data_IF_502032239238
#
_entry.id   IF_502032239238
#
_cell.length_a   1.000
_cell.length_b   1.000
_cell.length_c   1.000
_cell.angle_alpha   90.00
_cell.angle_beta   90.00
_cell.angle_gamma   90.00
#
_symmetry.space_group_name_H-M   'P 1'
#
loop_
_entity.id
_entity.type
_entity.pdbx_description
1 polymer ?
#
# COMPACT_ATOMS: atom_id res chain seq x y z
N UNK A 1 8.55 1.66 41.05
CA UNK A 1 7.50 2.47 40.15
C UNK A 1 7.53 2.16 38.99
N UNK A 2 7.09 2.14 38.05
CA UNK A 2 6.65 1.44 36.64
C UNK A 2 6.63 2.75 36.00
N UNK A 3 7.23 2.67 34.65
CA UNK A 3 6.81 3.56 33.43
C UNK A 3 5.70 2.47 32.54
N UNK A 4 4.76 2.73 32.15
CA UNK A 4 3.53 2.83 31.27
C UNK A 4 3.61 3.07 30.11
N UNK A 5 3.04 2.39 28.91
CA UNK A 5 3.62 2.96 27.51
C UNK A 5 1.97 3.38 26.83
N UNK A 6 2.00 3.51 25.79
CA UNK A 6 0.38 4.15 25.48
C UNK A 6 -0.15 2.76 25.35
N UNK A 7 0.13 1.34 24.10
CA UNK A 7 -0.26 0.31 24.12
C UNK A 7 -0.70 -0.69 25.91
N UNK A 8 -0.26 0.42 26.82
CA UNK A 8 -0.53 -0.94 28.18
C UNK A 8 1.10 -1.97 28.62
N UNK A 9 1.98 -1.66 27.81
CA UNK A 9 3.16 -2.28 28.34
C UNK A 9 4.13 -1.56 29.14
N UNK A 10 4.22 -2.59 30.28
CA UNK A 10 4.92 -1.87 31.73
C UNK A 10 6.50 -2.30 31.89
N UNK A 11 7.76 -1.41 31.93
CA UNK A 11 8.49 -1.82 32.59
C UNK A 11 8.83 -0.89 34.22
N UNK A 12 9.15 -2.02 34.77
CA UNK A 12 9.79 -1.36 36.30
C UNK A 12 11.03 -0.42 36.08
N UNK A 13 10.79 0.30 36.83
CA UNK A 13 11.46 1.92 36.84
C UNK A 13 12.15 2.11 38.30
N UNK A 14 13.71 2.07 38.06
CA UNK A 14 14.61 2.21 39.19
C UNK A 14 14.44 4.09 40.12
N UNK A 15 14.04 4.05 41.16
CA UNK A 15 13.98 5.41 41.77
C UNK A 15 14.99 6.37 41.83
N UNK A 16 14.69 7.30 41.05
CA UNK A 16 14.90 8.93 41.32
C UNK A 16 14.87 8.92 39.87
N UNK A 17 14.09 8.55 39.20
CA UNK A 17 13.69 8.63 37.40
C UNK A 17 13.27 10.43 37.08
N UNK A 18 14.52 10.91 36.11
CA UNK A 18 13.51 12.09 35.32
C UNK A 18 13.25 11.20 33.95
N UNK A 19 12.60 12.36 33.29
CA UNK A 19 12.38 12.29 31.72
C UNK A 19 13.51 11.74 30.72
N UNK A 20 14.43 12.36 31.04
CA UNK A 20 15.91 12.62 30.37
C UNK A 20 16.72 10.79 31.23
N UNK A 21 16.40 10.62 31.97
CA UNK A 21 17.49 9.69 32.33
C UNK A 21 16.30 8.68 33.41
N UNK A 22 15.70 7.52 32.03
CA UNK A 22 15.14 6.38 32.65
C UNK A 22 15.55 5.43 32.66
N UNK A 23 16.19 4.80 34.12
CA UNK A 23 16.69 3.71 34.21
C UNK A 23 15.31 2.55 34.80
N UNK A 24 15.69 1.17 33.77
CA UNK A 24 14.78 -0.09 33.75
C UNK A 24 15.63 -0.78 33.97
N UNK A 25 15.16 -2.18 34.94
CA UNK A 25 16.05 -3.34 34.74
C UNK A 25 15.34 -4.59 34.29
N UNK A 26 15.40 -4.86 33.37
CA UNK A 26 14.66 -6.51 32.60
C UNK A 26 15.57 -7.57 32.93
N UNK A 27 15.48 -9.03 32.75
CA UNK A 27 15.95 -10.52 32.35
C UNK A 27 16.88 -10.34 31.96
N UNK A 28 17.40 -10.11 31.14
CA UNK A 28 17.89 -10.39 29.47
C UNK A 28 18.12 -8.85 28.66
N UNK A 29 19.20 -9.44 27.55
CA UNK A 29 19.23 -8.52 26.46
C UNK A 29 17.96 -8.54 25.47
N UNK A 30 17.48 -9.79 25.08
CA UNK A 30 16.43 -10.17 24.24
C UNK A 30 15.20 -9.18 24.70
N UNK A 31 15.20 -8.94 26.13
CA UNK A 31 13.90 -8.26 26.68
C UNK A 31 14.37 -6.82 26.35
N UNK A 32 15.89 -6.32 26.24
CA UNK A 32 15.67 -4.87 26.15
C UNK A 32 15.66 -4.90 24.80
N UNK A 33 16.00 -5.67 23.71
CA UNK A 33 15.33 -5.75 22.26
C UNK A 33 13.63 -4.93 22.33
N UNK A 34 13.16 -6.31 23.26
CA UNK A 34 11.67 -6.17 22.65
C UNK A 34 11.20 -4.56 24.06
N UNK A 35 11.91 -4.01 24.90
CA UNK A 35 11.68 -3.02 25.22
C UNK A 35 11.96 -1.52 24.03
N UNK A 36 13.03 -1.74 23.62
CA UNK A 36 13.49 -0.57 22.26
C UNK A 36 12.57 -0.84 21.44
N UNK A 37 12.22 -2.51 20.79
CA UNK A 37 10.64 -2.16 20.22
C UNK A 37 9.53 -1.42 20.53
N UNK A 38 9.10 -1.45 21.71
CA UNK A 38 8.25 -1.18 22.69
C UNK A 38 8.10 0.77 22.25
N UNK A 39 9.36 0.75 22.81
CA UNK A 39 9.62 2.90 22.96
C UNK A 39 9.58 2.84 20.69
N UNK A 40 10.41 2.20 20.14
CA UNK A 40 10.12 2.79 18.66
C UNK A 40 8.68 2.68 18.03
N UNK A 41 7.90 1.73 18.55
CA UNK A 41 6.23 1.23 18.33
C UNK A 41 5.80 3.22 18.40
N UNK A 42 5.45 3.39 16.43
CA UNK A 42 4.92 4.43 16.33
C UNK A 42 3.27 4.76 17.21
N UNK A 43 3.44 5.60 18.01
CA UNK A 43 2.20 6.37 18.91
C UNK A 43 2.42 5.95 20.32
N UNK A 44 3.28 4.97 20.36
CA UNK A 44 3.53 4.28 22.01
C UNK A 44 4.21 5.38 23.13
N UNK A 45 4.91 6.48 22.51
CA UNK A 45 4.91 7.42 23.36
C UNK A 45 4.00 8.50 23.26
N UNK A 46 2.66 8.25 22.90
CA UNK A 46 1.41 9.39 22.76
C UNK A 46 1.37 9.52 24.66
N UNK A 47 1.24 8.50 24.61
CA UNK A 47 0.99 9.12 26.64
C UNK A 47 2.01 7.89 27.55
N UNK A 48 2.48 8.43 27.99
CA UNK A 48 3.39 7.58 28.94
C UNK A 48 3.09 7.94 30.64
N UNK A 49 2.84 6.80 31.61
CA UNK A 49 2.22 6.89 32.75
C UNK A 49 3.54 6.42 33.55
N UNK A 50 4.01 7.14 34.67
CA UNK A 50 4.77 6.94 35.67
C UNK A 50 3.37 6.26 37.40
N UNK A 51 3.56 5.10 37.19
CA UNK A 51 2.80 4.39 38.45
C UNK A 51 3.69 4.34 39.83
N UNK A 52 3.17 3.95 41.09
CA UNK A 52 3.75 3.49 41.94
C UNK A 52 2.58 2.70 42.96
N UNK A 53 2.38 1.51 43.46
CA UNK A 53 1.71 1.09 43.84
C UNK A 53 0.41 1.21 43.26
N UNK A 54 -0.04 0.53 42.36
CA UNK A 54 -1.08 0.81 41.54
C UNK A 54 -1.64 2.24 41.16
N UNK A 55 -0.92 3.17 41.60
CA UNK A 55 -1.24 4.91 41.39
C UNK A 55 -0.67 5.25 40.15
N UNK A 56 -1.30 6.44 39.62
CA UNK A 56 -0.53 6.93 38.51
C UNK A 56 0.00 8.32 39.49
N UNK A 57 1.30 8.71 39.11
CA UNK A 57 1.85 9.51 39.49
C UNK A 57 2.53 10.64 38.74
N UNK A 58 2.65 10.32 37.40
CA UNK A 58 3.14 11.55 36.48
C UNK A 58 1.94 10.97 35.51
N UNK A 59 1.72 12.08 34.38
CA UNK A 59 1.06 11.02 32.88
C UNK A 59 2.07 12.29 32.39
N UNK A 60 2.31 11.85 31.17
CA UNK A 60 3.19 12.80 30.08
C UNK A 60 2.46 12.53 28.49
N UNK A 61 2.45 13.59 27.79
CA UNK A 61 2.19 13.15 26.66
C UNK A 61 2.63 13.91 25.55
N UNK A 62 2.67 12.75 24.31
CA UNK A 62 3.52 13.58 22.91
C UNK A 62 4.71 13.33 23.35
N UNK A 63 5.86 13.06 23.39
CA UNK A 63 6.69 12.28 24.30
C UNK A 63 7.61 11.67 22.75
N UNK A 64 9.03 12.17 22.59
CA UNK A 64 9.82 11.37 21.91
C UNK A 64 10.73 10.87 22.95
N UNK A 65 11.56 9.38 21.79
CA UNK A 65 12.68 8.87 22.51
C UNK A 65 14.03 9.68 22.14
N UNK A 66 14.50 10.27 22.80
CA UNK A 66 15.70 10.93 22.84
C UNK A 66 17.21 9.34 22.29
N UNK A 67 17.85 10.45 21.60
CA UNK A 67 18.91 9.42 20.63
C UNK A 67 20.61 9.66 21.39
N UNK A 68 21.62 8.60 21.09
CA UNK A 68 21.12 7.25 21.13
C UNK A 68 19.78 6.82 22.57
N UNK A 69 19.34 5.79 21.95
CA UNK A 69 18.18 5.10 22.87
C UNK A 69 18.91 5.00 24.64
N UNK A 70 19.77 4.24 24.09
CA UNK A 70 20.18 3.64 25.60
C UNK A 70 21.48 4.62 25.75
N UNK A 71 21.77 5.33 26.81
CA UNK A 71 22.92 5.59 27.16
C UNK A 71 23.57 4.67 27.99
N UNK A 72 23.26 4.10 28.74
CA UNK A 72 23.95 2.76 29.00
C UNK A 72 23.05 1.42 29.01
N UNK A 73 23.55 0.70 28.64
CA UNK A 73 23.28 -1.19 29.34
C UNK A 73 24.75 -1.96 29.62
N UNK A 74 23.87 -2.19 30.86
CA UNK A 74 25.11 -2.69 31.97
C UNK A 74 24.49 -4.38 32.80
N UNK A 75 25.34 -5.43 32.55
CA UNK A 75 24.92 -6.86 32.82
C UNK A 75 25.36 -6.11 34.69
N UNK A 76 24.26 -7.11 35.25
CA UNK A 76 24.20 -6.83 36.85
C UNK A 76 25.02 -8.07 37.49
N UNK A 77 25.46 -8.82 38.14
CA UNK A 77 26.09 -9.67 38.95
C UNK A 77 25.29 -10.67 39.35
N UNK A 78 23.77 -10.44 39.73
CA UNK A 78 22.59 -11.64 39.46
C UNK A 78 21.92 -11.72 38.21
N UNK A 79 22.89 -11.09 36.83
CA UNK A 79 22.56 -11.45 35.67
C UNK A 79 21.46 -10.48 34.59
N UNK A 80 20.49 -10.04 35.69
CA UNK A 80 19.79 -8.83 34.61
C UNK A 80 20.55 -7.86 34.11
N UNK A 81 20.25 -7.03 33.32
CA UNK A 81 20.68 -5.91 32.41
C UNK A 81 19.61 -4.64 33.05
N UNK A 82 20.77 -3.60 33.47
CA UNK A 82 20.33 -2.28 33.37
C UNK A 82 20.80 -1.40 32.24
N UNK A 83 19.15 -0.93 32.15
CA UNK A 83 19.34 0.40 30.46
C UNK A 83 18.80 1.14 30.99
N UNK A 84 19.25 2.22 30.13
CA UNK A 84 18.85 3.62 30.71
C UNK A 84 18.45 4.34 29.16
N UNK A 85 17.58 4.96 29.25
CA UNK A 85 16.96 5.95 28.27
C UNK A 85 16.37 7.16 28.58
N UNK A 86 16.18 7.98 27.61
CA UNK A 86 15.76 9.51 28.10
C UNK A 86 14.30 9.22 26.81
N UNK A 87 13.28 10.47 27.56
CA UNK A 87 12.35 10.75 26.38
C UNK A 87 12.41 12.12 27.03
N UNK A 88 11.65 12.91 26.01
CA UNK A 88 11.73 14.53 26.04
C UNK A 88 10.26 14.98 25.27
N UNK A 89 9.29 16.08 26.09
CA UNK A 89 8.29 16.60 25.34
C UNK A 89 8.63 16.47 23.77
N UNK A 90 7.56 16.71 22.73
CA UNK A 90 7.74 17.13 21.42
C UNK A 90 7.85 18.25 21.15
N UNK A 91 7.89 19.14 20.16
CA UNK A 91 7.59 20.75 20.14
C UNK A 91 6.72 20.89 19.09
N UNK A 92 6.11 21.81 19.17
CA UNK A 92 4.88 21.95 18.63
C UNK A 92 4.59 21.74 17.15
N UNK A 93 5.95 21.99 16.42
CA UNK A 93 6.29 21.37 14.98
C UNK A 93 6.67 20.10 14.81
N UNK A 94 6.66 19.33 15.80
CA UNK A 94 6.93 18.15 15.63
C UNK A 94 5.77 17.48 15.81
N UNK A 95 4.91 17.89 16.94
CA UNK A 95 3.05 17.13 16.20
C UNK A 95 2.85 17.58 15.90
N UNK A 96 2.70 18.65 15.10
CA UNK A 96 2.10 19.08 13.61
C UNK A 96 2.54 18.16 12.54
N UNK A 97 3.60 17.85 13.05
CA UNK A 97 4.64 17.38 11.01
C UNK A 97 3.70 15.64 12.14
N UNK A 98 3.97 15.22 12.77
CA UNK A 98 3.60 13.61 13.24
C UNK A 98 1.64 13.48 13.07
N UNK A 99 0.73 14.87 13.06
CA UNK A 99 -0.55 14.92 12.73
C UNK A 99 -1.01 14.77 11.25
N UNK A 100 -0.03 15.65 10.39
CA UNK A 100 -0.15 15.59 9.20
C UNK A 100 0.16 14.16 8.32
N UNK A 101 1.01 13.90 8.98
CA UNK A 101 1.59 12.35 8.20
C UNK A 101 0.58 11.09 8.53
N UNK A 102 -0.15 11.38 9.81
CA UNK A 102 -1.13 10.33 10.21
C UNK A 102 -2.73 10.87 9.36
N UNK A 103 -2.85 12.08 9.20
CA UNK A 103 -3.73 12.41 7.97
C UNK A 103 -3.79 11.99 7.16
N UNK A 104 -2.72 11.93 6.81
CA UNK A 104 -2.18 11.52 5.22
C UNK A 104 -2.07 10.55 4.89
N UNK A 105 -2.30 9.35 6.06
CA UNK A 105 -1.68 8.12 5.86
C UNK A 105 -3.16 7.80 5.76
N UNK A 106 -4.25 8.30 6.56
CA UNK A 106 -6.12 7.84 6.74
C UNK A 106 -6.63 8.34 5.93
N UNK A 107 -6.37 9.17 5.12
CA UNK A 107 -6.96 9.65 3.95
C UNK A 107 -6.20 8.88 2.66
N UNK A 108 -5.17 7.96 2.51
CA UNK A 108 -4.58 7.25 1.53
C UNK A 108 -5.81 6.22 1.62
N UNK A 109 -5.57 5.71 2.80
CA UNK A 109 -6.04 4.48 3.08
C UNK A 109 -7.58 4.46 2.80
N UNK A 110 -8.19 5.42 3.13
CA UNK A 110 -9.61 5.56 2.65
C UNK A 110 -9.99 5.91 1.13
N UNK A 111 -9.25 6.56 0.35
CA UNK A 111 -8.92 6.45 -0.79
C UNK A 111 -9.34 5.83 -1.75
N UNK A 112 -7.88 4.59 -1.03
CA UNK A 112 -7.96 3.03 -1.50
C UNK A 112 -9.23 2.01 -1.27
N UNK A 113 -9.68 2.14 -0.29
CA UNK A 113 -11.03 1.73 0.06
C UNK A 113 -12.02 2.08 -0.78
N UNK A 114 -11.95 3.30 -1.13
CA UNK A 114 -12.87 3.67 -1.67
C UNK A 114 -12.95 3.10 -3.20
N UNK A 115 -11.63 3.67 -4.11
CA UNK A 115 -11.12 2.83 -5.31
C UNK A 115 -11.64 1.41 -5.55
N UNK A 116 -11.91 0.62 -4.06
CA UNK A 116 -12.01 -0.91 -4.03
C UNK A 116 -13.38 -1.36 -4.67
N UNK A 117 -14.41 -0.38 -4.64
CA UNK A 117 -16.08 -0.43 -4.57
C UNK A 117 -16.16 0.06 -6.17
N UNK A 118 -15.13 0.73 -6.79
CA UNK A 118 -15.79 1.16 -8.02
C UNK A 118 -15.98 0.15 -9.00
N UNK A 119 -16.28 -0.08 -10.18
CA UNK A 119 -16.81 -1.16 -11.38
C UNK A 119 -15.22 -0.62 -12.09
N UNK A 120 -14.87 -1.93 -12.96
CA UNK A 120 -14.01 -1.93 -13.79
C UNK A 120 -13.85 -0.35 -14.61
N UNK A 121 -15.26 -0.37 -15.33
CA UNK A 121 -15.47 1.01 -16.05
C UNK A 121 -15.06 2.32 -15.23
N UNK A 122 -15.69 2.93 -14.07
CA UNK A 122 -15.23 3.81 -13.30
C UNK A 122 -13.92 3.57 -12.98
N UNK A 123 -13.46 2.02 -12.32
CA UNK A 123 -11.82 2.45 -12.28
C UNK A 123 -10.99 2.85 -13.24
N UNK A 124 -11.43 2.63 -14.61
CA UNK A 124 -10.42 3.41 -15.89
C UNK A 124 -10.30 4.23 -15.85
N UNK A 125 -11.80 5.26 -15.56
CA UNK A 125 -11.75 6.74 -15.44
C UNK A 125 -10.93 7.73 -14.23
N UNK A 126 -10.04 6.71 -13.55
CA UNK A 126 -9.13 7.67 -12.42
C UNK A 126 -7.99 6.07 -12.25
N UNK A 127 -7.59 5.84 -13.01
CA UNK A 127 -6.74 4.78 -13.09
C UNK A 127 -5.62 5.33 -12.48
N UNK A 128 -4.78 6.52 -12.46
CA UNK A 128 -3.69 7.16 -12.10
C UNK A 128 -3.73 7.07 -10.21
N UNK A 129 -5.05 6.83 -9.83
CA UNK A 129 -5.18 7.01 -8.28
C UNK A 129 -4.17 5.46 -7.99
N UNK A 130 -3.99 4.06 -8.92
CA UNK A 130 -4.01 2.72 -8.37
C UNK A 130 -2.64 2.69 -7.88
N UNK A 131 -2.45 1.75 -7.49
CA UNK A 131 -0.72 1.75 -7.04
C UNK A 131 -0.42 1.10 -8.82
N UNK A 132 1.54 1.41 -9.14
CA UNK A 132 2.26 0.95 -9.51
C UNK A 132 2.20 -0.46 -9.60
N UNK A 133 2.13 -1.45 -10.33
CA UNK A 133 2.42 -3.38 -9.86
C UNK A 133 3.75 -3.57 -9.32
N UNK A 134 4.67 -2.15 -10.10
CA UNK A 134 5.84 -2.37 -9.29
C UNK A 134 6.47 -2.26 -7.33
N UNK A 135 5.55 -1.96 -6.89
CA UNK A 135 5.05 -0.70 -6.04
C UNK A 135 4.05 -2.07 -5.07
N UNK A 136 3.88 -3.19 -5.65
CA UNK A 136 3.20 -4.30 -4.96
C UNK A 136 4.38 -5.19 -4.89
N UNK A 137 5.92 -4.97 -5.65
CA UNK A 137 6.28 -6.41 -5.84
C UNK A 137 6.99 -6.85 -4.21
N UNK A 138 6.69 -7.87 -3.85
CA UNK A 138 6.67 -8.61 -2.15
C UNK A 138 5.70 -8.59 -1.03
N UNK A 139 4.45 -7.82 -1.94
CA UNK A 139 3.11 -7.70 -0.79
C UNK A 139 2.44 -8.93 -1.45
N UNK A 140 1.55 -8.98 -0.82
CA UNK A 140 0.25 -9.99 -0.95
C UNK A 140 -0.81 -9.75 -0.65
N UNK A 141 -1.86 -9.63 -1.80
CA UNK A 141 -2.82 -8.94 -2.38
C UNK A 141 -3.68 -9.77 -2.52
N UNK A 142 -5.08 -9.25 -2.39
CA UNK A 142 -6.37 -10.10 -2.72
C UNK A 142 -7.00 -10.18 -4.00
N UNK A 143 -7.73 -10.97 -4.89
CA UNK A 143 -8.87 -11.45 -5.90
C UNK A 143 -9.45 -9.23 -6.03
N UNK A 144 -9.55 -9.15 -7.35
CA UNK A 144 -10.02 -8.39 -7.71
C UNK A 144 -9.53 -6.80 -7.41
N UNK A 145 -7.90 -7.05 -6.63
CA UNK A 145 -7.26 -6.35 -6.38
C UNK A 145 -6.48 -5.04 -7.96
N UNK A 146 -6.88 -3.80 -8.46
CA UNK A 146 -6.24 -3.24 -9.24
C UNK A 146 -4.91 -2.32 -9.07
N UNK A 147 -4.44 -2.36 -10.35
CA UNK A 147 -3.06 -1.78 -10.15
C UNK A 147 -2.66 -1.47 -11.84
N UNK A 148 -1.58 -0.28 -11.83
CA UNK A 148 -1.38 0.16 -12.98
C UNK A 148 0.15 -0.74 -13.51
N UNK A 149 -0.27 -1.16 -14.67
CA UNK A 149 1.38 -1.87 -15.17
C UNK A 149 1.11 -1.12 -16.55
N UNK A 150 2.06 -0.37 -17.06
CA UNK A 150 2.33 0.96 -17.57
C UNK A 150 1.51 1.56 -17.85
N UNK A 151 0.82 2.03 -19.09
CA UNK A 151 -0.59 2.94 -18.78
C UNK A 151 -1.52 2.09 -18.49
N UNK A 152 -1.78 0.53 -18.09
CA UNK A 152 -2.66 -0.41 -18.21
C UNK A 152 -3.52 -0.13 -17.33
N UNK A 153 -4.66 -0.42 -16.63
CA UNK A 153 -5.40 -0.46 -15.61
C UNK A 153 -5.46 -2.19 -15.96
N UNK A 154 -4.93 -3.10 -14.95
CA UNK A 154 -5.11 -4.70 -14.04
C UNK A 154 -5.41 -4.82 -13.32
N UNK A 155 -5.95 -6.30 -13.02
CA UNK A 155 -6.68 -6.49 -12.32
C UNK A 155 -6.00 -8.54 -11.78
N UNK A 156 -5.80 -8.46 -10.38
CA UNK A 156 -5.83 -9.60 -10.07
C UNK A 156 -6.89 -10.48 -9.93
N UNK A 157 -6.62 -11.46 -10.82
CA UNK A 157 -8.05 -12.52 -10.62
C UNK A 157 -7.42 -14.17 -10.12
N UNK A 158 -6.40 -14.23 -9.65
CA UNK A 158 -6.25 -15.35 -8.66
C UNK A 158 -7.11 -15.83 -7.73
N UNK A 159 -7.83 -16.97 -7.76
CA UNK A 159 -8.33 -17.22 -6.63
C UNK A 159 -8.74 -17.32 -5.28
N UNK A 160 -7.06 -17.13 -5.09
CA UNK A 160 -6.58 -16.45 -3.43
C UNK A 160 -5.42 -15.76 -3.48
N UNK A 161 -5.17 -15.50 -2.04
CA UNK A 161 -4.42 -13.91 -2.16
C UNK A 161 -2.91 -13.99 -2.90
N UNK A 162 -2.54 -13.25 -3.67
CA UNK A 162 -1.43 -13.67 -4.54
C UNK A 162 -0.31 -12.98 -3.89
N UNK A 163 0.86 -13.17 -3.73
CA UNK A 163 2.22 -12.88 -3.57
C UNK A 163 2.88 -12.10 -5.00
N UNK A 164 2.62 -11.00 -4.89
CA UNK A 164 3.28 -10.17 -5.85
C UNK A 164 4.82 -10.37 -6.31
N UNK A 165 5.21 -10.94 -7.49
CA UNK A 165 6.74 -11.47 -7.58
C UNK A 165 7.31 -10.73 -9.09
N UNK A 166 8.07 -10.37 -8.69
CA UNK A 166 8.79 -9.35 -10.12
C UNK A 166 8.82 -10.62 -11.15
N UNK A 167 8.80 -11.85 -11.31
CA UNK A 167 9.68 -12.65 -12.82
C UNK A 167 7.51 -12.87 -12.92
N UNK A 168 6.90 -12.47 -12.15
CA UNK A 168 5.38 -12.45 -13.24
C UNK A 168 4.71 -11.69 -13.35
N UNK A 169 5.18 -10.87 -14.47
CA UNK A 169 4.96 -9.80 -15.27
C UNK A 169 3.63 -9.93 -15.89
N UNK A 170 2.98 -8.79 -16.13
CA UNK A 170 1.06 -8.48 -16.28
C UNK A 170 1.20 -8.84 -17.46
N UNK A 171 0.55 -9.97 -18.26
CA UNK A 171 0.89 -9.75 -20.06
C UNK A 171 1.69 -10.61 -20.42
N UNK A 172 2.30 -11.19 -19.52
CA UNK A 172 3.20 -12.63 -19.94
C UNK A 172 3.15 -13.78 -19.93
N UNK A 173 2.21 -14.07 -19.99
CA UNK A 173 2.12 -15.72 -19.73
C UNK A 173 1.45 -15.82 -18.30
N UNK A 174 0.60 -14.35 -17.57
CA UNK A 174 0.52 -14.47 -16.41
C UNK A 174 -1.09 -14.07 -16.49
N UNK A 175 -1.98 -14.17 -17.87
CA UNK A 175 -3.45 -14.38 -17.64
C UNK A 175 -4.18 -14.89 -17.52
N UNK A 176 -3.94 -16.03 -15.89
CA UNK A 176 -4.65 -16.64 -15.03
C UNK A 176 -4.77 -15.49 -14.00
N UNK A 177 -3.96 -15.42 -13.48
CA UNK A 177 -3.71 -14.44 -12.61
C UNK A 177 -3.58 -13.09 -12.68
N UNK A 178 -3.74 -12.48 -13.64
CA UNK A 178 -3.92 -11.02 -14.08
C UNK A 178 -4.40 -10.31 -15.42
N UNK A 179 -5.36 -9.76 -15.21
CA UNK A 179 -6.45 -9.29 -16.49
C UNK A 179 -6.22 -7.76 -16.93
N UNK A 180 -5.80 -7.52 -17.87
CA UNK A 180 -6.46 -5.97 -18.02
C UNK A 180 -7.87 -5.54 -17.96
N UNK A 181 -8.06 -4.62 -17.45
CA UNK A 181 -9.25 -3.68 -17.52
C UNK A 181 -9.10 -2.63 -18.92
N UNK A 182 -9.90 -2.97 -20.02
CA UNK A 182 -10.35 -2.45 -21.20
C UNK A 182 -11.21 -1.86 -21.17
N UNK A 183 -11.07 -0.48 -22.14
CA UNK A 183 -12.26 0.15 -22.21
C UNK A 183 -13.56 0.00 -22.75
N UNK A 184 -14.35 -0.12 -22.23
CA UNK A 184 -15.80 -0.90 -22.97
C UNK A 184 -16.22 0.15 -24.14
N UNK A 185 -16.03 -0.28 -25.26
CA UNK A 185 -15.82 0.58 -26.44
C UNK A 185 -17.10 0.08 -27.31
N UNK A 186 -18.68 0.68 -27.18
CA UNK A 186 -19.62 -0.01 -27.88
C UNK A 186 -19.51 -0.50 -29.38
N UNK A 187 -18.33 0.00 -30.17
CA UNK A 187 -18.37 -0.21 -31.69
C UNK A 187 -18.85 0.40 -31.74
N UNK A 188 -19.46 2.08 -31.92
CA UNK A 188 -20.58 2.85 -32.77
C UNK A 188 -18.85 3.32 -33.31
N UNK A 189 -19.72 4.36 -34.38
CA UNK A 189 -18.61 5.61 -35.20
C UNK A 189 -17.75 6.83 -34.01
N UNK A 190 -18.40 6.84 -33.05
CA UNK A 190 -17.87 8.18 -32.29
C UNK A 190 -17.14 7.59 -30.99
N UNK A 191 -17.53 5.84 -30.65
CA UNK A 191 -16.81 5.08 -29.56
C UNK A 191 -16.57 3.76 -30.31
N UNK A 192 -15.35 3.79 -31.42
CA UNK A 192 -14.74 2.26 -32.12
C UNK A 192 -14.31 1.62 -31.18
N UNK A 193 -13.92 0.22 -31.64
CA UNK A 193 -13.47 -0.39 -30.33
C UNK A 193 -12.20 -0.63 -31.10
N UNK A 194 -10.43 -0.19 -30.22
CA UNK A 194 -8.98 -0.14 -30.49
C UNK A 194 -9.14 -1.93 -31.17
N UNK A 195 -8.20 -1.75 -32.28
CA UNK A 195 -7.82 -3.12 -33.09
C UNK A 195 -6.37 -2.92 -32.57
N UNK A 196 -6.33 -4.11 -31.90
CA UNK A 196 -4.94 -4.72 -31.45
C UNK A 196 -4.13 -5.82 -31.96
N UNK A 197 -4.78 -5.35 -33.38
CA UNK A 197 -3.91 -6.98 -34.18
C UNK A 197 -4.11 -8.51 -33.83
N UNK A 198 -5.40 -8.86 -32.43
CA UNK A 198 -5.51 -10.01 -32.86
C UNK A 198 -7.05 -10.34 -31.85
N UNK A 199 -7.89 -10.17 -32.56
CA UNK A 199 -9.86 -10.02 -32.15
C UNK A 199 -10.27 -10.68 -33.43
N UNK A 200 -11.42 -11.10 -32.96
CA UNK A 200 -12.71 -11.31 -33.56
C UNK A 200 -13.37 -10.01 -34.19
N UNK A 201 -13.81 -9.67 -35.60
CA UNK A 201 -14.43 -8.76 -35.99
C UNK A 201 -15.62 -8.99 -36.10
N UNK A 202 -16.52 -8.47 -35.24
CA UNK A 202 -18.26 -8.37 -35.08
C UNK A 202 -18.66 -7.40 -36.48
N UNK A 203 -19.96 -7.88 -37.45
CA UNK A 203 -20.85 -7.34 -38.63
C UNK A 203 -21.12 -5.97 -38.02
N UNK A 204 -21.00 -5.04 -38.48
CA UNK A 204 -21.71 -3.46 -37.98
C UNK A 204 -21.09 -3.09 -36.71
N UNK A 205 -19.69 -3.30 -35.93
CA UNK A 205 -19.27 -2.70 -35.42
C UNK A 205 -18.23 -1.69 -36.24
N UNK A 206 -17.72 -0.79 -35.51
CA UNK A 206 -16.60 0.25 -35.65
C UNK A 206 -15.48 -0.45 -34.46
N UNK A 207 -14.21 -0.24 -35.70
CA UNK A 207 -12.92 -0.49 -34.79
C UNK A 207 -11.91 1.30 -35.23
N UNK A 208 -11.19 1.08 -34.65
CA UNK A 208 -10.06 2.25 -34.95
C UNK A 208 -8.59 1.57 -34.77
N UNK A 209 -8.05 1.65 -35.81
CA UNK A 209 -5.91 1.32 -35.78
C UNK A 209 -5.44 2.26 -36.30
N UNK A 210 -4.69 2.90 -35.99
CA UNK A 210 -3.67 4.00 -36.43
C UNK A 210 -4.25 5.60 -36.44
N UNK A 211 -5.35 5.68 -35.96
CA UNK A 211 -6.57 6.77 -36.16
C UNK A 211 -7.18 6.85 -37.22
N UNK A 212 -7.37 5.77 -37.20
CA UNK A 212 -8.39 5.23 -38.94
C UNK A 212 -9.37 4.23 -38.49
N UNK A 213 -10.63 5.31 -38.56
CA UNK A 213 -12.03 4.32 -38.14
C UNK A 213 -12.37 3.37 -39.27
N UNK A 214 -12.43 2.27 -39.07
CA UNK A 214 -13.16 1.43 -40.11
C UNK A 214 -14.26 0.23 -39.28
N UNK A 215 -15.37 0.56 -40.40
CA UNK A 215 -16.60 -0.51 -40.23
C UNK A 215 -16.68 -1.50 -40.61
N UNK A 216 -16.91 -2.22 -39.77
CA UNK A 216 -16.58 -4.30 -40.28
C UNK A 216 -18.42 -4.37 -41.42
N UNK A 217 -18.21 -4.25 -42.13
CA UNK A 217 -19.16 -5.05 -43.45
C UNK A 217 -19.20 -6.40 -43.09
N UNK A 218 -18.29 -7.31 -42.93
CA UNK A 218 -18.50 -8.56 -42.70
C UNK A 218 -17.71 -9.33 -41.39
N UNK A 219 -18.57 -9.90 -40.41
CA UNK A 219 -17.86 -10.28 -38.86
C UNK A 219 -16.74 -11.51 -39.81
N UNK A 220 -15.90 -11.99 -38.87
CA UNK A 220 -15.18 -12.99 -38.98
C UNK A 220 -15.33 -14.19 -37.90
N UNK A 221 -15.21 -14.99 -37.92
CA UNK A 221 -15.78 -16.25 -37.25
C UNK A 221 -14.53 -16.38 -36.11
N UNK A 222 -13.06 -16.12 -36.62
CA UNK A 222 -11.55 -16.69 -35.74
C UNK A 222 -11.45 -15.03 -35.71
N UNK A 223 -10.02 -15.21 -34.11
CA UNK A 223 -9.33 -13.70 -34.82
C UNK A 223 -8.32 -13.57 -35.87
N UNK A 224 -8.33 -12.29 -36.37
CA UNK A 224 -7.92 -12.27 -37.22
C UNK A 224 -6.60 -11.49 -37.09
N UNK A 225 -5.30 -11.17 -37.48
CA UNK A 225 -4.23 -10.95 -37.21
C UNK A 225 -3.53 -9.98 -37.92
N UNK A 226 -3.97 -9.70 -39.14
CA UNK A 226 -3.43 -8.50 -40.45
C UNK A 226 -4.27 -7.58 -39.84
N UNK A 227 -2.93 -6.18 -39.86
CA UNK A 227 -3.44 -4.69 -40.21
C UNK A 227 -5.17 -4.86 -40.70
N UNK A 228 -6.09 -3.78 -39.96
CA UNK A 228 -7.41 -3.40 -40.88
C UNK A 228 -7.39 -2.67 -42.09
N UNK A 229 -6.04 -1.97 -42.53
CA UNK A 229 -6.44 -1.42 -43.72
C UNK A 229 -5.87 -2.92 -44.69
N UNK A 230 -5.23 -3.98 -44.45
CA UNK A 230 -4.91 -4.80 -45.61
C UNK A 230 -6.65 -5.80 -45.13
N UNK A 231 -7.43 -5.76 -44.72
CA UNK A 231 -8.37 -6.37 -44.22
C UNK A 231 -9.68 -5.60 -45.01
N UNK A 232 -9.23 -3.78 -45.84
CA UNK A 232 -10.26 -3.49 -46.21
C UNK A 232 -10.94 -3.69 -47.29
N UNK A 233 -12.13 -3.24 -47.82
CA UNK A 233 -12.45 -3.95 -49.04
C UNK A 233 -13.21 -5.95 -49.21
N UNK A 234 -12.48 -6.58 -47.98
CA UNK A 234 -12.72 -7.91 -47.70
C UNK A 234 -13.40 -7.80 -46.27
N UNK A 235 -13.07 -7.42 -45.32
CA UNK A 235 -14.13 -7.47 -44.22
C UNK A 235 -14.45 -5.96 -43.54
N UNK A 236 -13.31 -5.42 -43.80
CA UNK A 236 -13.94 -3.76 -43.20
C UNK A 236 -13.71 -2.87 -43.88
N UNK A 237 -14.45 -1.67 -43.74
CA UNK A 237 -14.57 -0.35 -44.81
C UNK A 237 -13.74 0.97 -43.96
N UNK A 238 -13.16 1.58 -44.98
CA UNK A 238 -12.32 2.59 -44.05
C UNK A 238 -13.53 3.61 -44.00
N UNK A 239 -13.65 4.42 -42.70
CA UNK A 239 -14.98 5.62 -42.34
C UNK A 239 -13.50 7.11 -42.64
N UNK A 240 -14.51 7.48 -43.83
CA UNK A 240 -14.10 9.00 -43.84
C UNK A 240 -14.38 10.12 -43.23
#
# INVERSE_FOLDING_TARGET
MNIILADGTTYPVMDGAALSIITVMVDSYADLETLEAALRKPGNLKTVLFSQDDVDTAAYTNMRLLEPIFTMAKKTDDGKVLATFGIREMTAEEIQIEQMEEAQEEKSEAVLMALAYLSDEEALTVKSLYPAWESLIGQTVSSGTRFLYGDNLCKVIAPDDLLIQEQYVPGQGTESIYVRIDENHAGTQEDPIPYDGNMVLEEGKYYVQDSVVYLCSRGTEVAVHQPLAELAGIYVEVVL
#
